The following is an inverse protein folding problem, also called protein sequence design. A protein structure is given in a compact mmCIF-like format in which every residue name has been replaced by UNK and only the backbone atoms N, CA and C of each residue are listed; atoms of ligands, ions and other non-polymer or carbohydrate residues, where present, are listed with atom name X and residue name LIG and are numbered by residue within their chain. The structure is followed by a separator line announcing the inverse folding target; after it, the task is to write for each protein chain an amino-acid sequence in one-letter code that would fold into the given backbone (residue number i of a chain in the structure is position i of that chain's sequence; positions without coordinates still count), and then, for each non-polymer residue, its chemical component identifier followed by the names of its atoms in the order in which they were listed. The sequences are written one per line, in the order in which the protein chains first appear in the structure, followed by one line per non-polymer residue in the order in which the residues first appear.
data_IF_214981864490
#
_entry.id   IF_214981864490
#
_cell.length_a   1.000
_cell.length_b   1.000
_cell.length_c   1.000
_cell.angle_alpha   90.00
_cell.angle_beta   90.00
_cell.angle_gamma   90.00
#
_symmetry.space_group_name_H-M   'P 1'
#
loop_
_entity.id
_entity.type
_entity.pdbx_description
1 polymer ?
#
# COMPACT_ATOMS: atom_id res chain seq x y z
N UNK A 1 26.38 -23.76 6.23
CA UNK A 1 26.21 -22.34 6.11
C UNK A 1 24.91 -22.28 5.17
N UNK A 2 23.83 -21.42 5.57
CA UNK A 2 22.42 -21.88 4.99
C UNK A 2 22.57 -21.14 3.49
N UNK A 3 22.21 -21.55 2.54
CA UNK A 3 21.90 -21.31 0.72
C UNK A 3 21.13 -20.27 0.60
N UNK A 4 19.92 -20.20 1.50
CA UNK A 4 18.93 -19.40 1.01
C UNK A 4 18.98 -17.97 0.42
N UNK A 5 19.14 -18.00 -1.13
CA UNK A 5 18.94 -16.56 -1.52
C UNK A 5 17.94 -15.84 -1.76
N UNK A 6 16.23 -16.51 -1.44
CA UNK A 6 14.78 -15.63 -1.23
C UNK A 6 14.51 -15.83 -0.03
N UNK A 7 13.90 -14.72 0.58
CA UNK A 7 13.04 -15.02 1.70
C UNK A 7 11.75 -14.34 1.19
N UNK A 8 10.59 -14.62 1.41
CA UNK A 8 9.61 -14.02 1.15
C UNK A 8 8.42 -14.13 2.42
N UNK A 9 8.24 -13.13 3.18
CA UNK A 9 7.53 -12.82 4.55
C UNK A 9 6.44 -12.28 4.38
N UNK A 10 5.30 -13.09 4.13
CA UNK A 10 3.79 -12.22 4.27
C UNK A 10 2.99 -12.92 5.54
N UNK A 11 2.94 -12.28 6.59
CA UNK A 11 2.47 -12.51 7.88
C UNK A 11 2.00 -11.32 8.79
N UNK A 12 1.22 -11.57 9.56
CA UNK A 12 0.88 -10.89 10.76
C UNK A 12 1.37 -11.27 11.78
N UNK A 13 2.75 -11.17 11.99
CA UNK A 13 3.66 -11.57 13.35
C UNK A 13 3.60 -10.86 14.46
N UNK A 14 3.36 -11.81 15.20
CA UNK A 14 2.88 -11.60 16.91
C UNK A 14 4.12 -10.27 17.20
N UNK A 15 4.05 -9.89 18.24
CA UNK A 15 4.87 -8.82 19.38
C UNK A 15 6.20 -9.17 18.95
N UNK A 16 6.42 -10.38 19.21
CA UNK A 16 7.53 -11.28 19.65
C UNK A 16 8.84 -11.29 18.99
N UNK A 17 8.92 -11.12 17.98
CA UNK A 17 9.34 -12.07 16.83
C UNK A 17 10.93 -10.70 16.15
N UNK A 18 10.69 -9.68 16.74
CA UNK A 18 11.15 -8.83 15.94
C UNK A 18 13.30 -8.45 16.18
N UNK A 19 13.48 -9.14 17.57
CA UNK A 19 14.73 -10.12 17.96
C UNK A 19 15.30 -10.72 16.65
N UNK A 20 14.13 -11.92 17.17
CA UNK A 20 14.73 -12.84 16.23
C UNK A 20 14.99 -13.02 14.37
N UNK A 21 14.17 -11.93 14.72
CA UNK A 21 13.84 -11.45 12.85
C UNK A 21 15.35 -11.02 12.59
N UNK A 22 15.27 -10.05 13.27
CA UNK A 22 16.97 -9.01 13.04
C UNK A 22 17.95 -10.29 12.73
N UNK A 23 17.87 -10.78 13.99
CA UNK A 23 19.12 -12.36 14.20
C UNK A 23 18.96 -13.12 12.96
N UNK A 24 18.02 -13.22 12.61
CA UNK A 24 17.67 -14.19 11.66
C UNK A 24 17.93 -13.99 10.41
N UNK A 25 18.02 -12.60 9.67
CA UNK A 25 18.27 -11.84 8.65
C UNK A 25 20.11 -11.70 8.57
N UNK A 26 21.08 -11.73 10.04
CA UNK A 26 22.20 -12.09 10.15
C UNK A 26 22.75 -12.77 9.86
N UNK A 27 22.15 -14.51 9.92
CA UNK A 27 22.43 -15.08 9.43
C UNK A 27 22.20 -15.85 8.15
N UNK A 28 21.75 -14.69 7.16
CA UNK A 28 21.20 -15.15 5.66
C UNK A 28 22.55 -14.22 4.76
N UNK A 29 23.53 -14.65 4.30
CA UNK A 29 24.75 -13.55 3.75
C UNK A 29 24.40 -13.66 2.87
N UNK A 30 24.09 -14.97 2.07
CA UNK A 30 23.39 -15.40 0.35
C UNK A 30 22.17 -15.03 0.21
N UNK A 31 21.85 -14.40 0.75
CA UNK A 31 20.04 -13.11 0.57
C UNK A 31 20.50 -12.52 -0.54
N UNK A 32 19.63 -12.34 -1.64
CA UNK A 32 19.58 -12.10 -2.87
C UNK A 32 18.40 -11.05 -3.29
N UNK A 33 17.50 -11.77 -3.23
CA UNK A 33 16.15 -11.15 -2.67
C UNK A 33 14.86 -11.57 -1.77
N UNK A 34 14.82 -9.96 -0.89
CA UNK A 34 13.85 -10.32 -0.03
C UNK A 34 12.65 -9.49 0.05
N UNK A 35 11.59 -9.83 0.15
CA UNK A 35 10.02 -9.56 0.31
C UNK A 35 9.35 -9.93 1.82
N UNK A 36 8.94 -8.37 2.51
CA UNK A 36 8.40 -8.12 3.07
C UNK A 36 7.51 -7.52 3.43
N UNK A 37 5.88 -8.35 3.81
CA UNK A 37 4.74 -7.94 3.60
C UNK A 37 4.58 -7.81 5.25
N UNK A 38 3.97 -6.60 6.17
CA UNK A 38 4.16 -6.38 7.43
C UNK A 38 3.00 -5.53 7.86
N UNK A 39 1.91 -6.18 8.57
CA UNK A 39 1.05 -5.39 8.97
C UNK A 39 0.83 -4.52 10.06
N UNK A 40 1.74 -5.19 11.36
CA UNK A 40 2.31 -4.62 12.50
C UNK A 40 2.81 -3.14 12.45
N UNK A 41 2.41 -2.59 13.72
CA UNK A 41 3.38 -1.40 14.01
C UNK A 41 5.19 -1.73 14.46
N UNK A 42 6.05 -2.39 14.04
CA UNK A 42 6.90 -2.97 14.81
C UNK A 42 8.10 -3.72 13.35
N UNK A 43 9.24 -3.99 12.98
CA UNK A 43 10.22 -3.29 13.60
C UNK A 43 9.55 -1.56 13.42
N UNK A 44 10.71 -0.73 14.16
CA UNK A 44 10.87 1.04 13.46
C UNK A 44 12.07 0.66 13.13
N UNK A 45 12.44 -0.10 12.43
CA UNK A 45 13.73 0.15 11.21
C UNK A 45 13.40 1.54 10.41
N UNK A 46 14.26 2.52 10.28
CA UNK A 46 14.42 3.43 9.28
C UNK A 46 15.21 3.19 8.44
N UNK A 47 15.23 4.09 7.25
CA UNK A 47 15.89 4.02 5.88
C UNK A 47 17.87 3.31 6.59
N UNK A 48 18.36 4.15 7.71
CA UNK A 48 19.39 4.56 8.06
C UNK A 48 19.67 2.39 8.77
N UNK A 49 18.83 2.21 9.84
CA UNK A 49 18.64 0.78 9.98
C UNK A 49 18.83 -0.21 8.99
N UNK A 50 18.29 -0.26 7.85
CA UNK A 50 17.91 -0.88 7.10
C UNK A 50 19.65 -0.94 6.16
N UNK A 51 19.77 -0.05 6.00
CA UNK A 51 21.08 0.55 4.88
C UNK A 51 22.00 -0.51 6.03
N UNK A 52 22.49 -0.10 7.56
CA UNK A 52 23.14 -0.75 8.00
C UNK A 52 23.46 -2.29 7.69
N UNK A 53 22.00 -2.71 8.41
CA UNK A 53 21.80 -3.95 8.36
C UNK A 53 21.96 -4.77 6.47
N UNK A 54 21.62 -4.53 5.89
CA UNK A 54 22.32 -4.74 4.22
C UNK A 54 23.58 -4.41 4.08
N UNK A 55 24.13 -3.67 4.78
CA UNK A 55 25.65 -3.26 4.40
C UNK A 55 26.56 -4.33 4.62
N UNK A 56 26.40 -4.87 5.93
CA UNK A 56 26.76 -5.53 7.28
C UNK A 56 26.48 -7.15 6.80
N UNK A 57 25.29 -7.16 6.71
CA UNK A 57 25.23 -8.87 6.60
C UNK A 57 23.83 -9.58 5.89
N UNK A 58 23.84 -8.43 4.64
CA UNK A 58 23.48 -8.96 3.48
C UNK A 58 24.05 -8.39 1.97
N UNK A 59 25.29 -8.39 1.81
CA UNK A 59 26.24 -8.04 1.48
C UNK A 59 25.58 -8.56 -0.36
N UNK A 60 25.00 -9.84 -0.92
CA UNK A 60 24.50 -10.41 -1.96
C UNK A 60 22.96 -9.53 -2.43
N UNK A 61 22.90 -8.97 -1.21
CA UNK A 61 20.92 -8.62 -1.33
C UNK A 61 20.99 -8.01 -2.64
N UNK A 62 19.92 -7.77 -3.85
CA UNK A 62 20.26 -7.08 -5.03
C UNK A 62 18.63 -6.49 -4.99
N UNK A 63 17.65 -7.57 -5.03
CA UNK A 63 15.87 -6.98 -4.53
C UNK A 63 15.60 -6.77 -3.03
N UNK A 64 14.74 -5.64 -2.18
CA UNK A 64 14.48 -5.14 -1.57
C UNK A 64 12.95 -5.09 -1.67
N UNK A 65 11.95 -5.53 -1.32
CA UNK A 65 10.51 -4.92 -1.20
C UNK A 65 9.71 -5.23 0.00
N UNK A 66 9.47 -4.23 0.48
CA UNK A 66 8.95 -4.04 1.37
C UNK A 66 7.18 -3.81 1.51
N UNK A 67 6.27 -3.48 2.80
CA UNK A 67 5.28 -3.13 2.57
C UNK A 67 4.87 -2.60 4.38
N UNK A 68 5.32 -2.05 5.19
CA UNK A 68 4.75 -1.86 6.51
C UNK A 68 4.21 -0.34 6.94
N UNK A 69 3.49 -1.23 8.60
CA UNK A 69 2.22 -0.05 8.76
C UNK A 69 3.60 0.76 9.96
N UNK A 70 3.54 1.78 9.70
CA UNK A 70 4.41 2.74 10.09
C UNK A 70 3.47 4.01 11.39
N UNK A 71 3.72 3.27 12.58
CA UNK A 71 2.93 4.99 13.49
C UNK A 71 3.74 5.81 13.63
N UNK A 72 2.76 6.82 13.68
CA UNK A 72 3.16 8.49 13.61
C UNK A 72 3.08 8.63 15.78
N UNK A 73 4.01 9.58 15.58
CA UNK A 73 3.93 10.10 17.52
C UNK A 73 2.87 10.78 17.52
N UNK A 74 1.98 10.93 18.50
CA UNK A 74 0.83 11.79 18.90
C UNK A 74 1.22 12.99 19.84
N UNK A 75 2.72 13.25 19.24
CA UNK A 75 3.23 14.89 19.75
C UNK A 75 2.92 15.71 19.69
N UNK A 76 2.36 16.64 20.73
CA UNK A 76 1.59 17.99 20.17
C UNK A 76 2.71 18.90 19.49
N UNK A 77 4.10 18.45 19.95
CA UNK A 77 5.17 18.93 18.76
C UNK A 77 5.73 18.82 17.33
N UNK A 78 5.49 17.95 16.66
CA UNK A 78 5.57 17.65 15.65
C UNK A 78 4.69 17.40 14.58
N UNK A 79 3.95 18.46 13.87
CA UNK A 79 2.63 18.18 12.30
C UNK A 79 3.36 16.96 11.93
N UNK A 80 2.24 16.26 11.30
CA UNK A 80 2.10 15.04 10.48
C UNK A 80 3.41 15.44 9.21
N UNK A 81 3.31 16.03 8.74
CA UNK A 81 4.57 16.26 7.44
C UNK A 81 5.82 16.51 7.87
N UNK A 82 6.28 16.67 8.96
CA UNK A 82 7.27 16.90 9.58
C UNK A 82 8.07 15.26 10.38
N UNK A 83 6.42 14.88 10.79
CA UNK A 83 7.08 12.94 10.94
C UNK A 83 7.14 12.63 9.63
N UNK A 84 6.53 12.41 8.31
CA UNK A 84 6.58 11.73 7.29
C UNK A 84 8.05 12.01 6.75
N UNK A 85 8.61 13.76 6.55
CA UNK A 85 9.45 14.02 5.66
C UNK A 85 10.78 13.56 6.56
N UNK A 86 10.74 13.41 8.38
CA UNK A 86 11.76 12.55 8.80
C UNK A 86 11.73 10.87 8.48
N UNK A 87 10.49 10.57 8.70
CA UNK A 87 10.64 8.85 7.55
C UNK A 87 11.62 9.07 6.53
N UNK A 88 11.16 9.81 5.54
CA UNK A 88 11.29 9.20 4.12
C UNK A 88 12.69 10.01 4.03
N UNK A 89 13.14 11.15 5.03
CA UNK A 89 14.79 11.40 4.04
C UNK A 89 15.35 10.45 4.84
N UNK A 90 15.11 9.58 6.27
CA UNK A 90 16.28 8.56 6.19
C UNK A 90 16.12 7.29 5.15
N UNK A 91 15.52 7.48 4.20
CA UNK A 91 15.33 6.61 2.71
C UNK A 91 15.85 7.30 1.46
N UNK A 92 16.49 8.68 2.10
CA UNK A 92 16.76 9.67 1.06
C UNK A 92 18.90 9.76 0.63
N UNK A 93 19.79 8.83 1.37
CA UNK A 93 20.88 7.87 1.16
C UNK A 93 21.28 8.22 -0.30
N UNK A 94 22.66 8.27 -0.40
CA UNK A 94 22.66 7.77 -1.64
C UNK A 94 22.87 6.28 -1.63
N UNK A 95 23.05 5.26 -1.05
CA UNK A 95 23.19 4.00 -0.66
C UNK A 95 21.37 3.78 -1.30
N UNK A 96 19.99 4.22 -0.90
CA UNK A 96 19.09 4.86 -1.36
C UNK A 96 18.52 4.51 -2.66
N UNK A 97 19.09 5.87 -2.76
CA UNK A 97 18.15 6.67 -4.28
C UNK A 97 19.37 6.29 -5.78
N UNK A 98 20.82 6.08 -5.26
CA UNK A 98 21.87 6.46 -6.52
C UNK A 98 22.99 4.44 -6.58
N UNK A 99 22.77 4.19 -5.19
CA UNK A 99 23.60 2.91 -5.08
C UNK A 99 22.11 1.38 -5.91
N UNK A 100 21.12 1.33 -4.73
CA UNK A 100 20.19 0.66 -5.33
C UNK A 100 19.15 0.85 -5.94
N UNK A 101 18.95 2.18 -5.87
CA UNK A 101 17.72 2.56 -6.64
C UNK A 101 16.32 2.32 -6.15
N UNK A 102 16.36 2.35 -5.18
CA UNK A 102 15.26 1.49 -3.91
C UNK A 102 14.57 2.77 -3.37
N UNK A 103 13.45 3.40 -4.27
CA UNK A 103 12.65 4.23 -3.82
C UNK A 103 11.71 4.12 -2.87
N UNK A 104 10.88 4.63 -1.88
CA UNK A 104 9.96 4.43 -0.80
C UNK A 104 9.24 5.42 -1.05
N UNK A 105 7.78 4.57 -0.13
CA UNK A 105 6.93 5.95 -0.67
C UNK A 105 5.78 5.49 0.67
N UNK A 106 5.24 6.73 1.34
CA UNK A 106 4.60 6.44 2.85
C UNK A 106 3.18 7.18 1.92
N UNK A 107 2.16 6.30 2.83
CA UNK A 107 0.88 6.53 2.44
C UNK A 107 0.31 6.94 4.05
N UNK A 108 -0.70 7.91 3.85
CA UNK A 108 -1.32 8.08 5.19
C UNK A 108 -2.79 8.95 5.27
N UNK A 109 -3.64 8.54 6.43
CA UNK A 109 -4.71 9.33 6.27
C UNK A 109 -4.53 10.64 7.32
N UNK A 110 -4.87 11.58 6.78
CA UNK A 110 -4.77 12.48 7.70
C UNK A 110 -5.57 12.43 9.04
N UNK A 111 -4.90 12.79 10.14
CA UNK A 111 -5.24 13.12 11.41
C UNK A 111 -5.25 11.57 11.84
N UNK A 112 -4.88 10.77 11.41
CA UNK A 112 -4.38 9.11 11.93
C UNK A 112 -2.78 8.69 12.21
N UNK A 113 -2.50 8.21 13.15
CA UNK A 113 -1.50 8.08 13.94
C UNK A 113 -0.28 6.85 13.33
N UNK A 114 -1.17 6.93 12.08
CA UNK A 114 -0.22 5.74 11.13
C UNK A 114 -0.53 5.56 9.55
N UNK A 115 0.71 5.19 8.77
CA UNK A 115 1.11 5.31 7.27
C UNK A 115 1.16 3.98 6.75
N UNK A 116 1.32 3.43 5.62
CA UNK A 116 1.71 2.37 5.39
C UNK A 116 3.25 3.00 4.38
N UNK A 117 4.41 2.43 4.84
CA UNK A 117 6.17 2.63 4.02
C UNK A 117 6.10 1.53 3.38
N UNK A 118 6.02 1.48 2.00
CA UNK A 118 6.90 0.66 1.07
C UNK A 118 7.68 0.91 0.61
N UNK A 119 8.31 0.06 -0.16
CA UNK A 119 9.34 0.24 -1.42
C UNK A 119 8.36 0.19 -3.05
N UNK A 120 8.69 1.30 -3.95
CA UNK A 120 8.28 0.87 -5.48
C UNK A 120 9.08 0.66 -6.51
N UNK A 121 8.39 -0.05 -7.33
CA UNK A 121 7.15 -0.09 -7.29
C UNK A 121 6.73 -0.89 -6.78
N UNK A 122 5.38 -1.18 -6.39
CA UNK A 122 4.86 -1.74 -5.61
C UNK A 122 4.62 -2.44 -5.94
N UNK A 123 5.21 -3.97 -4.63
CA UNK A 123 5.15 -4.87 -4.87
C UNK A 123 4.10 -6.09 -5.17
N UNK A 124 3.40 -5.51 -4.33
CA UNK A 124 2.40 -6.76 -3.73
C UNK A 124 1.01 -5.99 -4.33
N UNK A 125 -0.13 -7.37 -4.84
CA UNK A 125 -0.82 -7.56 -5.52
C UNK A 125 -2.19 -7.25 -5.00
N UNK A 126 -2.58 -6.42 -3.67
CA UNK A 126 -3.52 -6.66 -2.88
C UNK A 126 -3.01 -4.67 -2.61
N UNK A 127 -4.25 -3.77 -2.64
CA UNK A 127 -3.90 -2.35 -2.55
C UNK A 127 -5.17 -2.78 -1.57
N UNK A 128 -5.47 -1.46 -1.09
CA UNK A 128 -6.60 -1.28 -0.13
C UNK A 128 -6.41 0.53 0.26
N UNK A 129 -7.83 1.29 0.27
CA UNK A 129 -8.11 2.71 0.10
C UNK A 129 -9.40 2.43 1.23
N UNK A 130 -9.30 2.75 1.89
CA UNK A 130 -10.71 2.93 2.81
C UNK A 130 -11.19 4.61 3.79
N UNK A 131 -9.56 5.23 3.31
CA UNK A 131 -10.18 6.44 3.80
C UNK A 131 -9.58 7.66 2.62
N UNK A 132 -9.55 8.63 1.92
CA UNK A 132 -8.99 9.67 1.71
C UNK A 132 -6.86 9.55 2.08
N UNK A 133 -6.61 9.15 1.31
CA UNK A 133 -5.11 9.14 1.56
C UNK A 133 -4.38 10.64 0.93
N UNK A 134 -2.74 10.76 1.82
CA UNK A 134 -2.19 11.41 1.13
C UNK A 134 -1.16 10.60 1.10
N UNK A 135 0.08 11.04 0.04
CA UNK A 135 1.34 9.67 -0.41
C UNK A 135 2.91 10.89 -0.67
N UNK A 136 3.58 10.63 0.01
CA UNK A 136 4.66 11.41 -0.57
C UNK A 136 6.27 10.48 -0.80
N UNK A 137 7.05 10.49 -1.94
CA UNK A 137 7.53 9.83 -2.09
C UNK A 137 9.35 9.75 -2.04
N UNK A 138 10.33 8.93 -1.83
CA UNK A 138 11.75 9.59 -2.21
C UNK A 138 12.13 9.19 -3.63
N UNK A 139 10.77 9.45 -4.31
CA UNK A 139 11.11 9.16 -5.96
C UNK A 139 10.93 10.73 -6.48
N UNK A 140 12.23 11.04 -7.26
CA UNK A 140 12.04 12.75 -7.58
C UNK A 140 11.06 13.10 -8.60
N UNK A 141 10.01 11.87 -9.55
CA UNK A 141 9.17 12.14 -10.80
C UNK A 141 7.75 11.67 -10.44
N UNK A 142 6.86 11.84 -10.82
CA UNK A 142 5.61 11.61 -10.40
C UNK A 142 5.13 10.38 -11.02
N UNK A 143 5.06 9.65 -10.08
CA UNK A 143 4.50 7.97 -10.11
C UNK A 143 4.04 8.04 -11.34
N UNK A 144 4.21 6.93 -12.12
CA UNK A 144 4.24 6.43 -13.39
C UNK A 144 3.04 5.09 -13.66
N UNK A 145 2.55 4.48 -14.77
CA UNK A 145 1.49 3.55 -14.71
C UNK A 145 2.11 2.08 -14.26
N UNK A 146 3.61 2.03 -14.19
CA UNK A 146 4.33 0.99 -13.77
C UNK A 146 4.72 1.18 -11.88
N UNK A 147 3.95 2.06 -11.51
CA UNK A 147 4.39 2.17 -9.58
C UNK A 147 3.42 1.65 -9.01
N UNK A 148 2.05 0.95 -9.70
CA UNK A 148 1.19 -0.12 -9.54
C UNK A 148 0.87 -1.19 -10.11
N UNK A 149 1.81 -1.76 -11.19
CA UNK A 149 1.05 -2.25 -11.93
C UNK A 149 1.25 -4.10 -11.56
N UNK A 150 1.84 -4.12 -10.57
CA UNK A 150 1.67 -5.36 -9.84
C UNK A 150 0.11 -5.68 -9.04
N UNK A 151 -0.30 -4.42 -8.72
CA UNK A 151 -1.80 -4.71 -7.68
C UNK A 151 -3.08 -5.21 -8.93
N UNK A 152 -3.21 -6.29 -8.37
CA UNK A 152 -4.48 -6.84 -9.33
C UNK A 152 -5.66 -6.90 -8.51
N UNK A 153 -5.96 -6.58 -7.03
CA UNK A 153 -7.05 -6.58 -6.59
C UNK A 153 -7.10 -5.49 -5.76
N UNK A 154 -7.91 -4.14 -6.06
CA UNK A 154 -8.10 -2.81 -5.33
C UNK A 154 -9.31 -3.56 -3.99
N UNK A 155 -8.91 -2.75 -3.15
CA UNK A 155 -10.86 -2.45 -1.93
C UNK A 155 -10.41 -1.14 -2.05
N UNK A 156 -11.58 -0.05 -2.76
CA UNK A 156 -12.20 0.99 -2.43
C UNK A 156 -13.18 1.22 -1.31
N UNK A 157 -13.07 1.25 -0.52
CA UNK A 157 -14.20 1.83 0.71
C UNK A 157 -13.46 3.28 1.19
N UNK A 158 -13.96 4.25 0.57
CA UNK A 158 -13.58 5.30 1.48
C UNK A 158 -14.69 5.87 2.07
N UNK A 159 -14.49 6.01 3.55
CA UNK A 159 -16.06 6.70 3.94
C UNK A 159 -16.19 7.88 3.60
N UNK A 160 -16.71 8.46 3.10
CA UNK A 160 -17.43 9.95 2.47
C UNK A 160 -17.01 11.40 2.95
N UNK A 161 -16.85 10.68 4.69
CA UNK A 161 -16.78 11.91 5.37
C UNK A 161 -15.51 12.27 5.75
N UNK A 162 -14.37 12.39 4.36
CA UNK A 162 -13.20 13.17 4.57
C UNK A 162 -13.27 13.84 3.38
N UNK A 163 -12.01 14.71 3.64
CA UNK A 163 -11.13 15.34 2.77
C UNK A 163 -10.86 14.98 0.98
N UNK A 164 -10.57 15.74 0.01
CA UNK A 164 -10.24 15.12 -1.23
C UNK A 164 -9.10 14.34 -0.82
N UNK A 165 -8.73 13.15 -1.15
CA UNK A 165 -7.54 12.70 -1.33
C UNK A 165 -6.48 13.16 -2.04
N UNK A 166 -5.36 13.69 -2.13
CA UNK A 166 -4.01 14.20 -2.57
C UNK A 166 -2.98 13.46 -3.27
N UNK A 167 -3.39 12.11 -3.47
CA UNK A 167 -2.60 11.30 -4.04
C UNK A 167 -2.33 11.12 -5.45
N UNK A 168 -0.78 10.75 -6.10
CA UNK A 168 -1.31 10.39 -7.78
C UNK A 168 -1.01 9.42 -7.83
N UNK A 169 -1.63 8.52 -7.15
CA UNK A 169 -1.95 6.95 -7.32
C UNK A 169 -2.59 6.65 -8.36
N UNK A 170 -2.54 5.74 -9.22
CA UNK A 170 -3.15 5.19 -10.39
C UNK A 170 -3.22 3.83 -10.46
N UNK A 171 -4.12 2.44 -10.91
CA UNK A 171 -4.11 1.94 -11.01
C UNK A 171 -4.79 1.08 -12.25
N UNK A 172 -3.60 0.84 -13.31
CA UNK A 172 -4.11 0.41 -14.77
C UNK A 172 -4.45 -0.97 -14.82
N UNK A 173 -4.35 -2.28 -14.06
CA UNK A 173 -3.98 -3.25 -14.44
C UNK A 173 -5.09 -4.12 -13.27
N UNK A 174 -6.18 -3.55 -12.99
CA UNK A 174 -7.00 -4.13 -11.51
C UNK A 174 -7.99 -5.38 -12.32
N UNK A 175 -7.63 -6.53 -11.51
CA UNK A 175 -8.49 -7.72 -12.35
C UNK A 175 -9.52 -7.58 -11.31
N UNK A 176 -9.83 -7.64 -9.95
CA UNK A 176 -10.66 -7.69 -9.03
C UNK A 176 -10.99 -6.41 -8.18
N UNK A 177 -12.15 -5.84 -8.12
CA UNK A 177 -12.57 -4.61 -7.06
C UNK A 177 -13.14 -5.12 -6.14
N UNK A 178 -12.91 -4.47 -5.18
CA UNK A 178 -13.73 -4.50 -4.28
C UNK A 178 -14.63 -3.16 -3.61
N UNK A 179 -15.74 -3.09 -4.01
CA UNK A 179 -15.91 -1.47 -3.92
C UNK A 179 -17.51 -1.15 -3.05
N UNK A 180 -17.43 -0.11 -2.45
CA UNK A 180 -18.52 0.86 -1.49
C UNK A 180 -18.89 1.53 -2.90
N UNK A 181 -20.38 1.90 -2.61
CA UNK A 181 -21.02 2.41 -3.73
C UNK A 181 -22.19 3.31 -2.70
N UNK A 182 -22.31 4.87 -2.66
CA UNK A 182 -21.57 5.42 -3.52
C UNK A 182 -20.54 5.69 -3.66
N UNK A 183 -19.34 5.96 -5.12
CA UNK A 183 -18.20 6.54 -5.21
C UNK A 183 -18.08 7.82 -5.51
N UNK A 184 -17.02 7.96 -4.59
CA UNK A 184 -16.11 9.74 -5.08
C UNK A 184 -16.08 9.85 -6.28
N UNK A 185 -15.54 11.28 -7.20
CA UNK A 185 -15.28 11.51 -8.81
C UNK A 185 -13.78 10.93 -8.33
N UNK A 186 -13.25 11.22 -7.17
CA UNK A 186 -11.94 10.69 -7.32
C UNK A 186 -11.52 9.01 -7.52
N UNK A 187 -12.55 8.58 -7.49
CA UNK A 187 -12.57 6.88 -8.23
C UNK A 187 -11.47 6.69 -9.25
N UNK A 188 -12.15 7.31 -10.49
CA UNK A 188 -11.95 7.65 -12.00
C UNK A 188 -10.30 8.10 -12.13
N UNK A 189 -9.96 8.68 -10.79
CA UNK A 189 -8.67 9.22 -11.05
C UNK A 189 -7.80 8.29 -11.05
N UNK A 190 -8.02 7.11 -9.58
CA UNK A 190 -7.32 6.19 -9.20
C UNK A 190 -7.39 5.13 -10.24
N UNK A 191 -8.94 4.52 -10.60
CA UNK A 191 -8.54 3.67 -11.80
C UNK A 191 -9.65 4.06 -12.83
N UNK A 192 -8.39 4.56 -13.74
CA UNK A 192 -8.41 5.33 -14.84
C UNK A 192 -9.01 4.57 -16.18
N UNK A 193 -8.93 3.11 -16.29
CA UNK A 193 -9.27 1.88 -17.16
C UNK A 193 -9.89 1.02 -15.83
N UNK A 194 -10.73 -0.08 -16.89
CA UNK A 194 -11.78 -1.00 -16.10
C UNK A 194 -11.36 -2.16 -17.33
N UNK A 195 -10.57 -2.23 -17.97
CA UNK A 195 -10.40 -2.94 -19.14
C UNK A 195 -9.79 -4.24 -18.93
N UNK A 196 -9.39 -4.36 -17.63
CA UNK A 196 -8.72 -5.70 -17.09
C UNK A 196 -9.39 -6.56 -15.86
N UNK A 197 -10.32 -5.51 -15.53
CA UNK A 197 -11.45 -5.61 -14.74
C UNK A 197 -12.09 -7.27 -14.94
N UNK A 198 -11.81 -8.46 -14.29
CA UNK A 198 -12.61 -9.52 -14.43
C UNK A 198 -13.84 -9.98 -13.38
N UNK A 199 -13.44 -9.60 -11.98
CA UNK A 199 -14.58 -9.67 -11.20
C UNK A 199 -14.84 -8.43 -10.05
N UNK A 200 -15.92 -8.51 -10.10
CA UNK A 200 -16.75 -6.93 -9.38
C UNK A 200 -17.18 -7.62 -7.63
N UNK A 201 -16.73 -7.02 -6.38
CA UNK A 201 -17.52 -7.09 -5.57
C UNK A 201 -18.33 -5.72 -5.08
N UNK A 202 -19.44 -5.73 -5.12
CA UNK A 202 -20.13 -4.82 -4.70
C UNK A 202 -20.50 -4.29 -3.21
N UNK A 203 -20.43 -3.03 -2.66
CA UNK A 203 -21.14 -3.13 -1.24
C UNK A 203 -21.80 -2.14 -1.35
N UNK A 204 -23.24 -1.95 -1.06
CA UNK A 204 -23.80 -0.58 -1.12
C UNK A 204 -24.77 -0.96 -0.22
N UNK A 205 -24.74 0.31 1.13
CA UNK A 205 -25.58 0.52 2.19
C UNK A 205 -27.27 1.19 1.75
N UNK A 206 -27.65 1.90 0.69
CA UNK A 206 -28.58 2.05 0.10
C UNK A 206 -28.79 1.65 -1.17
N UNK A 207 -29.87 1.30 -1.93
CA UNK A 207 -30.06 0.93 -3.28
C UNK A 207 -30.88 2.22 -3.96
N UNK A 208 -30.54 3.18 -4.43
CA UNK A 208 -30.98 4.46 -4.69
C UNK A 208 -30.50 4.86 -6.38
N UNK A 209 -31.09 5.33 -6.78
CA UNK A 209 -31.17 5.39 -8.44
C UNK A 209 -29.40 6.03 -8.64
N UNK A 210 -29.18 6.74 -7.87
CA UNK A 210 -27.39 7.11 -8.06
C UNK A 210 -26.42 5.98 -7.97
N UNK A 211 -26.93 4.80 -6.96
CA UNK A 211 -25.76 4.09 -6.89
C UNK A 211 -26.05 2.82 -8.05
N UNK A 212 -27.24 2.63 -8.55
CA UNK A 212 -27.94 2.56 -10.13
C UNK A 212 -26.86 2.81 -10.92
N UNK A 213 -26.42 3.90 -11.52
CA UNK A 213 -26.46 4.67 -12.14
C UNK A 213 -24.22 4.86 -12.57
N UNK A 214 -24.22 4.53 -11.13
CA UNK A 214 -22.70 4.37 -11.00
C UNK A 214 -22.45 2.94 -10.99
N UNK A 215 -22.90 1.84 -10.51
CA UNK A 215 -22.98 0.51 -10.94
C UNK A 215 -22.77 0.29 -12.54
N UNK A 216 -23.78 0.65 -12.77
CA UNK A 216 -23.93 0.46 -14.51
C UNK A 216 -22.94 1.51 -15.43
N UNK A 217 -22.05 2.62 -14.65
CA UNK A 217 -20.78 3.20 -15.59
C UNK A 217 -19.79 2.49 -15.79
N UNK A 218 -19.53 1.45 -14.38
CA UNK A 218 -18.39 0.13 -14.25
C UNK A 218 -18.96 -0.93 -14.95
N UNK A 219 -20.09 -1.33 -15.17
CA UNK A 219 -19.97 -2.42 -15.80
C UNK A 219 -19.45 -2.21 -17.09
N UNK A 220 -20.16 -0.98 -17.55
CA UNK A 220 -20.43 -0.51 -19.19
C UNK A 220 -18.91 -0.52 -19.15
N UNK A 221 -18.07 0.09 -18.44
CA UNK A 221 -16.65 0.58 -18.63
C UNK A 221 -15.66 -1.16 -18.68
N UNK A 222 -16.09 -2.20 -17.86
CA UNK A 222 -15.94 -3.43 -17.75
C UNK A 222 -15.70 -4.58 -18.84
N UNK A 223 -15.37 -4.43 -19.84
CA UNK A 223 -15.54 -5.23 -21.34
C UNK A 223 -15.38 -6.84 -20.49
N UNK A 224 -14.54 -7.03 -19.85
CA UNK A 224 -13.73 -8.41 -19.37
C UNK A 224 -14.56 -8.98 -18.15
N UNK A 225 -15.41 -8.66 -17.76
CA UNK A 225 -15.93 -8.97 -16.17
C UNK A 225 -16.67 -9.94 -17.00
N UNK A 226 -16.50 -11.10 -15.94
CA UNK A 226 -17.13 -12.71 -15.78
C UNK A 226 -17.58 -12.83 -14.50
N UNK A 227 -17.44 -12.00 -13.29
CA UNK A 227 -17.99 -12.14 -12.30
C UNK A 227 -18.58 -10.98 -11.84
N UNK A 228 -19.59 -10.83 -10.67
CA UNK A 228 -19.99 -9.55 -9.76
C UNK A 228 -21.08 -10.29 -8.89
N UNK A 229 -20.70 -9.84 -7.90
CA UNK A 229 -21.00 -10.27 -6.52
C UNK A 229 -21.72 -8.36 -5.82
N UNK A 230 -23.39 -8.34 -5.66
CA UNK A 230 -23.66 -7.65 -4.92
C UNK A 230 -24.39 -8.08 -3.44
N UNK A 231 -23.73 -7.31 -2.82
CA UNK A 231 -24.30 -7.13 -1.43
C UNK A 231 -24.94 -5.67 -1.10
N UNK A 232 -26.16 -6.26 -0.44
CA UNK A 232 -27.16 -4.51 -0.31
C UNK A 232 -26.91 -5.10 1.66
N UNK A 233 -26.31 -4.29 2.07
CA UNK A 233 -26.50 -3.71 3.67
C UNK A 233 -28.08 -3.65 3.89
N UNK A 234 -28.91 -4.65 4.06
CA UNK A 234 -30.41 -4.45 4.35
C UNK A 234 -30.30 -3.47 5.63
N UNK A 235 -30.41 -1.83 5.79
CA UNK A 235 -31.14 -1.29 6.87
C UNK A 235 -31.94 -2.20 7.65
N UNK A 236 -31.21 -3.36 8.99
CA UNK A 236 -31.85 -3.94 10.12
C UNK A 236 -32.55 -2.45 10.51
N UNK A 237 -33.81 -2.20 10.56
CA UNK A 237 -34.72 -1.53 11.01
C UNK A 237 -34.62 -1.24 12.60
N UNK A 238 -34.00 0.17 13.06
CA UNK A 238 -33.90 0.31 14.22
C UNK A 238 -35.36 0.66 14.54
N UNK A 239 -35.31 -0.58 15.84
CA UNK A 239 -36.11 -0.45 16.73
C UNK A 239 -35.90 0.41 17.38
#
# INVERSE_FOLDING_TARGET
MTQLTTLIISYNLNYTWHRHFLEMLRNLPNLIYFKLDYAYGYPSMDGGDWEQLIHNHLPKLQRLEFRMLRRMSDSEYSSEEVQIDRTLNSYRSNFWLVERSWFVQFDWIPGKYYGYLYTLPYAFDKFQIVAAIRSQSTHPLELNEHSYRCVKSLMYKPRMDGLPSVSNIQFFHIEHLSIDLPVSDYFHCLVPRLDHLISIDVLSDNYDDHCQEQLQDLLDRAPRLTSIRISWKTLSSSL
#
